data_IF_483170640045
#
_entry.id   IF_483170640045
#
_cell.length_a   1.000
_cell.length_b   1.000
_cell.length_c   1.000
_cell.angle_alpha   90.00
_cell.angle_beta   90.00
_cell.angle_gamma   90.00
#
_symmetry.space_group_name_H-M   'P 1'
#
loop_
_entity.id
_entity.type
_entity.pdbx_description
1 polymer ?
#
# COMPACT_ATOMS: atom_id res chain seq x y z
N UNK A 1 84.52 -16.88 -28.84
CA UNK A 1 85.94 -16.91 -28.59
C UNK A 1 85.61 -17.78 -26.96
N UNK A 2 86.10 -18.93 -26.96
CA UNK A 2 87.06 -19.34 -25.78
C UNK A 2 85.60 -20.24 -24.50
N UNK A 3 85.27 -21.09 -25.09
CA UNK A 3 85.79 -22.60 -23.49
C UNK A 3 85.11 -21.73 -22.16
N UNK A 4 84.56 -22.50 -21.18
CA UNK A 4 85.26 -24.23 -21.09
C UNK A 4 85.78 -23.91 -19.73
N UNK A 5 85.12 -24.67 -18.71
CA UNK A 5 85.48 -24.83 -17.35
C UNK A 5 84.53 -25.83 -17.20
N UNK A 6 84.50 -27.60 -16.73
CA UNK A 6 86.06 -27.58 -16.19
C UNK A 6 85.39 -28.97 -15.32
N UNK A 7 85.39 -30.09 -15.43
CA UNK A 7 84.91 -31.34 -14.02
C UNK A 7 85.55 -31.18 -13.18
N UNK A 8 84.92 -31.80 -11.72
CA UNK A 8 85.56 -32.47 -11.08
C UNK A 8 84.73 -33.31 -9.72
N UNK A 9 83.93 -34.19 -9.92
CA UNK A 9 84.48 -35.42 -9.42
C UNK A 9 84.86 -35.78 -7.90
N UNK A 10 84.23 -36.83 -6.94
CA UNK A 10 84.63 -37.19 -6.35
C UNK A 10 83.05 -38.20 -5.74
N UNK A 11 82.84 -39.05 -4.92
CA UNK A 11 83.60 -40.20 -5.35
C UNK A 11 82.54 -41.37 -4.59
N UNK A 12 82.65 -42.97 -4.69
CA UNK A 12 82.27 -44.26 -4.45
C UNK A 12 80.99 -44.58 -4.00
N UNK A 13 80.45 -45.46 -4.24
CA UNK A 13 80.49 -47.22 -4.17
C UNK A 13 80.63 -47.14 -2.54
N UNK A 14 79.20 -48.18 -2.52
CA UNK A 14 78.63 -49.37 -2.90
C UNK A 14 78.01 -49.87 -2.07
N UNK A 15 76.74 -50.76 -1.56
CA UNK A 15 76.38 -51.61 -0.81
C UNK A 15 74.94 -52.36 -1.92
N UNK A 16 74.94 -53.57 -2.25
CA UNK A 16 74.00 -54.17 -2.41
C UNK A 16 72.83 -54.93 -1.30
N UNK A 17 71.78 -54.60 -1.43
CA UNK A 17 70.65 -55.46 -0.63
C UNK A 17 69.47 -55.45 -1.78
N UNK A 18 69.00 -56.37 -2.39
CA UNK A 18 67.88 -57.03 -3.04
C UNK A 18 67.10 -57.26 -1.96
N UNK A 19 65.54 -56.43 -2.46
CA UNK A 19 64.41 -57.06 -2.06
C UNK A 19 63.38 -56.30 -3.06
N UNK A 20 62.54 -57.26 -3.66
CA UNK A 20 61.22 -57.18 -4.33
C UNK A 20 60.42 -55.73 -4.84
N UNK A 21 59.36 -56.14 -5.90
CA UNK A 21 58.59 -55.35 -6.83
C UNK A 21 57.85 -54.39 -5.72
N UNK A 22 58.10 -53.21 -5.46
CA UNK A 22 56.91 -52.62 -4.83
C UNK A 22 55.83 -52.28 -5.82
N UNK A 23 54.64 -52.37 -4.86
CA UNK A 23 53.34 -52.60 -5.91
C UNK A 23 52.74 -50.94 -6.51
N UNK A 24 52.21 -50.53 -7.77
CA UNK A 24 51.65 -50.40 -8.28
C UNK A 24 50.71 -49.05 -7.34
N UNK A 25 51.13 -48.06 -7.17
CA UNK A 25 49.42 -47.04 -6.16
C UNK A 25 48.57 -46.96 -6.65
N UNK A 26 47.83 -47.55 -6.18
CA UNK A 26 46.05 -47.85 -6.45
C UNK A 26 45.70 -46.41 -6.50
N UNK A 27 45.07 -46.19 -7.29
CA UNK A 27 44.12 -44.99 -7.51
C UNK A 27 42.65 -44.28 -6.06
N UNK A 28 42.97 -43.16 -5.29
CA UNK A 28 42.47 -43.24 -4.02
C UNK A 28 41.04 -43.21 -4.79
N UNK A 29 40.18 -43.85 -3.72
CA UNK A 29 38.36 -43.60 -4.33
C UNK A 29 38.14 -42.07 -3.94
N UNK A 30 37.83 -41.93 -5.09
CA UNK A 30 37.07 -40.33 -5.56
C UNK A 30 35.84 -40.19 -4.12
N UNK A 31 35.58 -39.31 -3.41
CA UNK A 31 34.69 -39.12 -2.55
C UNK A 31 33.57 -38.85 -2.66
N UNK A 32 32.42 -39.79 -3.40
CA UNK A 32 30.97 -39.57 -4.11
C UNK A 32 30.68 -38.13 -3.17
N UNK A 33 30.38 -37.37 -3.33
CA UNK A 33 29.28 -36.15 -2.62
C UNK A 33 27.75 -37.27 -2.24
N UNK A 34 27.18 -37.38 -1.57
CA UNK A 34 26.68 -37.95 -0.81
C UNK A 34 24.99 -37.18 -1.55
N UNK A 35 25.12 -37.63 -2.85
CA UNK A 35 23.49 -37.13 -3.01
C UNK A 35 22.44 -36.91 -2.07
N UNK A 36 21.83 -35.85 -1.60
CA UNK A 36 20.88 -35.87 -0.87
C UNK A 36 19.59 -37.16 -1.45
N UNK A 37 18.99 -37.36 -0.59
CA UNK A 37 17.59 -38.49 -0.83
C UNK A 37 16.65 -37.82 -1.92
N UNK A 38 16.65 -38.03 -2.98
CA UNK A 38 15.13 -37.30 -3.76
C UNK A 38 14.07 -36.66 -2.87
N UNK A 39 13.82 -37.24 -2.06
CA UNK A 39 12.52 -36.45 -1.24
C UNK A 39 12.99 -35.40 -0.58
N UNK A 40 14.02 -35.00 -0.39
CA UNK A 40 15.14 -33.54 0.75
C UNK A 40 15.43 -32.55 -0.20
N UNK A 41 15.41 -33.03 -1.82
CA UNK A 41 15.96 -31.88 -2.61
C UNK A 41 14.46 -31.66 -2.99
N UNK A 42 13.45 -32.57 -3.18
CA UNK A 42 11.86 -31.94 -2.87
C UNK A 42 11.45 -30.82 -2.45
N UNK A 43 11.97 -31.52 -1.00
CA UNK A 43 11.53 -30.30 0.10
C UNK A 43 12.13 -29.21 -0.26
N UNK A 44 13.34 -29.08 -0.83
CA UNK A 44 14.51 -27.84 -0.64
C UNK A 44 14.21 -26.90 -1.27
N UNK A 45 13.30 -27.27 -2.87
CA UNK A 45 12.77 -26.59 -3.51
C UNK A 45 11.24 -25.75 -3.75
N UNK A 46 10.80 -26.38 -2.60
CA UNK A 46 9.45 -26.36 -1.90
C UNK A 46 9.51 -25.07 -1.00
N UNK A 47 10.61 -25.74 0.03
CA UNK A 47 10.67 -24.16 0.79
C UNK A 47 11.34 -23.16 -0.10
N UNK A 48 12.24 -23.21 -1.09
CA UNK A 48 12.37 -21.92 -1.48
C UNK A 48 10.86 -21.14 -2.48
N UNK A 49 10.47 -21.69 -2.85
CA UNK A 49 9.03 -21.58 -3.66
C UNK A 49 7.94 -21.00 -2.73
N UNK A 50 7.91 -21.48 -1.35
CA UNK A 50 6.96 -20.80 -0.37
C UNK A 50 7.83 -19.61 0.04
N UNK A 51 9.07 -19.48 -0.11
CA UNK A 51 9.63 -18.19 0.42
C UNK A 51 9.33 -17.02 -0.30
N UNK A 52 10.10 -17.92 -1.48
CA UNK A 52 9.78 -16.70 -2.77
C UNK A 52 8.22 -16.21 -2.92
N UNK A 53 7.29 -17.13 -2.30
CA UNK A 53 6.03 -17.00 -2.47
C UNK A 53 5.48 -15.93 -1.20
N UNK A 54 6.01 -16.02 -0.17
CA UNK A 54 6.01 -15.52 1.09
C UNK A 54 6.29 -13.75 1.04
N UNK A 55 7.01 -13.91 0.32
CA UNK A 55 8.10 -12.28 -0.07
C UNK A 55 6.86 -11.85 -1.14
N UNK A 56 6.61 -12.64 -2.05
CA UNK A 56 5.66 -11.66 -2.83
C UNK A 56 4.39 -11.83 -2.71
N UNK A 57 3.43 -11.62 -1.75
CA UNK A 57 2.80 -11.36 -0.63
C UNK A 57 2.64 -10.89 0.47
N UNK A 58 4.14 -10.17 0.70
CA UNK A 58 4.58 -9.89 2.18
C UNK A 58 4.07 -8.06 2.65
N UNK A 59 4.52 -7.67 1.49
CA UNK A 59 3.32 -6.58 1.11
C UNK A 59 2.25 -6.18 1.72
N UNK A 60 1.38 -7.27 1.15
CA UNK A 60 -0.64 -7.06 0.80
C UNK A 60 -0.33 -7.22 2.42
N UNK A 61 0.37 -7.99 3.34
CA UNK A 61 -0.23 -8.69 4.80
C UNK A 61 -0.07 -6.66 5.42
N UNK A 62 1.52 -6.47 5.28
CA UNK A 62 1.68 -5.27 5.79
C UNK A 62 0.61 -3.72 5.90
N UNK A 63 0.41 -4.13 4.34
CA UNK A 63 -0.71 -2.89 4.18
C UNK A 63 -2.08 -3.22 4.49
N UNK A 64 -2.58 -4.10 4.95
CA UNK A 64 -3.73 -4.88 5.41
C UNK A 64 -3.74 -4.30 6.92
N UNK A 65 -2.52 -4.78 7.74
CA UNK A 65 -1.96 -4.35 8.76
C UNK A 65 -1.83 -2.81 9.29
N UNK A 66 -1.73 -1.83 8.23
CA UNK A 66 -1.37 -0.53 8.63
C UNK A 66 -2.29 -0.17 8.44
N UNK A 67 -3.83 -0.14 7.56
CA UNK A 67 -5.17 0.40 7.92
C UNK A 67 -5.50 0.09 9.00
N UNK A 68 -5.09 -1.17 9.49
CA UNK A 68 -6.06 -1.30 10.86
C UNK A 68 -5.83 -0.05 12.20
N UNK A 69 -4.18 0.73 12.03
CA UNK A 69 -3.60 1.29 12.51
C UNK A 69 -4.28 2.76 11.89
N UNK A 70 -4.66 2.91 10.78
CA UNK A 70 -5.40 4.69 10.45
C UNK A 70 -6.97 4.11 10.54
N UNK A 71 -7.70 3.06 11.08
CA UNK A 71 -8.88 2.44 11.33
C UNK A 71 -9.11 2.91 12.93
N UNK A 72 -7.87 2.38 13.44
CA UNK A 72 -8.25 2.97 14.67
C UNK A 72 -8.06 4.71 15.37
N UNK A 73 -7.05 5.30 14.34
CA UNK A 73 -7.22 6.63 14.78
C UNK A 73 -8.68 7.61 14.55
N UNK A 74 -9.55 6.96 13.09
CA UNK A 74 -10.69 7.10 12.84
C UNK A 74 -11.37 7.20 13.87
N UNK A 75 -11.17 5.81 14.25
CA UNK A 75 -12.42 5.36 15.62
C UNK A 75 -12.56 6.31 16.41
N UNK A 76 -11.65 6.53 17.08
CA UNK A 76 -10.91 7.51 18.35
C UNK A 76 -11.42 8.91 17.88
N UNK A 77 -11.01 8.82 16.88
CA UNK A 77 -11.41 11.08 16.71
C UNK A 77 -13.31 10.74 16.52
N UNK A 78 -13.73 9.84 15.74
CA UNK A 78 -14.99 9.29 15.79
C UNK A 78 -15.54 9.71 16.64
N UNK A 79 -15.15 8.75 18.04
CA UNK A 79 -15.67 8.71 19.35
C UNK A 79 -15.79 10.02 20.34
N UNK A 80 -14.49 10.76 20.08
CA UNK A 80 -14.13 12.41 20.53
C UNK A 80 -15.46 13.00 19.98
N UNK A 81 -15.81 13.30 18.37
CA UNK A 81 -16.51 13.83 17.82
C UNK A 81 -18.02 13.69 18.17
N UNK A 82 -18.51 12.48 18.47
CA UNK A 82 -19.83 11.75 18.77
C UNK A 82 -19.89 12.07 20.54
N UNK A 83 -18.94 12.52 21.26
CA UNK A 83 -19.35 12.94 22.42
C UNK A 83 -19.17 14.58 22.96
N UNK A 84 -18.91 15.35 21.66
CA UNK A 84 -19.21 16.92 21.72
C UNK A 84 -20.67 16.79 21.79
N UNK A 85 -20.74 18.12 22.63
CA UNK A 85 -22.30 18.28 22.47
C UNK A 85 -22.65 18.63 21.08
N UNK A 86 -23.94 18.65 20.84
CA UNK A 86 -24.60 19.51 19.93
C UNK A 86 -23.94 20.77 19.13
N UNK A 87 -24.21 21.66 20.13
CA UNK A 87 -24.29 23.35 20.32
C UNK A 87 -22.63 23.40 19.85
N UNK A 88 -21.34 22.69 20.53
CA UNK A 88 -20.21 23.20 20.47
C UNK A 88 -19.93 22.23 18.76
N UNK A 89 -20.75 21.38 18.24
CA UNK A 89 -20.34 21.10 16.62
C UNK A 89 -20.79 21.68 15.63
N UNK A 90 -22.17 22.57 16.03
CA UNK A 90 -22.24 23.55 15.14
C UNK A 90 -21.92 24.50 15.27
N UNK A 91 -21.41 25.21 16.29
CA UNK A 91 -20.10 25.90 16.72
C UNK A 91 -19.29 26.00 15.82
N UNK A 92 -18.65 24.89 15.64
CA UNK A 92 -17.37 24.58 14.78
C UNK A 92 -17.40 24.52 13.12
N UNK A 93 -18.68 24.21 13.13
CA UNK A 93 -19.29 24.22 11.67
C UNK A 93 -19.73 25.43 10.88
N UNK A 94 -20.30 26.49 11.99
CA UNK A 94 -20.43 27.70 11.88
C UNK A 94 -19.23 28.35 11.24
N UNK A 95 -18.48 27.94 11.84
CA UNK A 95 -16.76 28.80 11.57
C UNK A 95 -16.22 28.08 10.61
N UNK A 96 -16.40 27.29 9.95
CA UNK A 96 -15.99 26.23 8.56
C UNK A 96 -16.63 27.02 7.40
N UNK A 97 -18.44 27.09 7.63
CA UNK A 97 -18.94 27.12 6.72
C UNK A 97 -18.83 28.92 6.45
N UNK A 98 -18.79 29.67 7.67
CA UNK A 98 -18.17 31.33 7.29
C UNK A 98 -16.99 31.31 6.54
N UNK A 99 -15.98 30.66 6.81
CA UNK A 99 -15.13 30.50 6.21
C UNK A 99 -14.60 30.57 4.74
N UNK A 100 -15.57 29.35 4.40
CA UNK A 100 -15.69 29.19 3.18
C UNK A 100 -16.44 29.73 2.17
N UNK A 101 -17.77 30.23 2.80
CA UNK A 101 -18.52 31.66 1.99
C UNK A 101 -17.28 32.75 2.22
N UNK A 102 -16.37 33.14 2.99
CA UNK A 102 -15.52 34.37 2.70
C UNK A 102 -14.82 33.70 1.90
N UNK A 103 -13.77 32.62 1.52
CA UNK A 103 -12.96 32.09 0.30
C UNK A 103 -14.27 32.32 -1.10
N UNK A 104 -15.44 32.37 -1.02
CA UNK A 104 -16.30 32.24 -2.24
C UNK A 104 -16.40 33.64 -2.84
N UNK A 105 -16.06 34.56 -1.27
CA UNK A 105 -16.92 35.94 -1.92
C UNK A 105 -18.11 36.18 -1.80
N UNK A 106 -18.90 34.85 -0.56
CA UNK A 106 -20.52 35.45 -0.65
C UNK A 106 -20.43 36.12 1.02
N UNK A 107 -21.74 36.53 0.99
CA UNK A 107 -22.11 37.06 2.07
C UNK A 107 -21.86 35.88 3.49
N UNK A 108 -20.93 36.20 4.05
CA UNK A 108 -20.35 35.21 5.54
C UNK A 108 -21.79 34.73 6.31
N UNK A 109 -21.78 33.79 7.34
CA UNK A 109 -23.01 34.12 8.38
C UNK A 109 -22.20 34.75 9.75
N UNK A 110 -20.56 34.47 9.88
CA UNK A 110 -20.19 35.52 10.68
C UNK A 110 -19.19 36.61 10.33
N UNK A 111 -19.57 37.43 11.61
CA UNK A 111 -18.58 39.05 11.15
C UNK A 111 -17.30 38.34 10.39
N UNK A 112 -16.77 38.78 9.82
CA UNK A 112 -14.98 38.79 8.77
C UNK A 112 -14.12 38.88 9.77
N UNK A 113 -14.33 39.34 10.65
CA UNK A 113 -13.43 39.90 11.72
C UNK A 113 -13.57 38.51 13.36
N UNK A 114 -14.56 37.66 13.06
CA UNK A 114 -14.85 36.44 14.28
C UNK A 114 -14.83 35.57 13.42
N UNK A 115 -14.32 34.92 11.84
CA UNK A 115 -13.99 34.21 11.09
C UNK A 115 -12.56 33.45 11.90
N UNK A 116 -12.15 32.12 12.04
CA UNK A 116 -10.99 32.03 12.76
C UNK A 116 -10.02 31.97 11.41
N UNK A 117 -8.59 31.83 11.79
CA UNK A 117 -8.08 31.49 10.62
C UNK A 117 -7.87 30.15 10.32
N UNK A 118 -7.10 29.86 9.23
CA UNK A 118 -7.32 28.08 8.49
C UNK A 118 -7.04 27.23 9.65
N UNK A 119 -5.85 27.29 9.99
CA UNK A 119 -5.30 26.57 11.13
C UNK A 119 -5.88 25.92 12.24
N UNK A 120 -7.03 27.17 12.29
CA UNK A 120 -8.07 26.69 13.54
C UNK A 120 -9.11 26.21 13.17
N UNK A 121 -9.92 25.78 11.91
CA UNK A 121 -11.13 25.26 11.21
C UNK A 121 -11.34 23.92 12.03
N UNK A 122 -12.06 23.61 12.04
CA UNK A 122 -12.64 21.88 12.22
C UNK A 122 -11.86 21.60 13.32
N UNK A 123 -10.90 21.98 14.45
CA UNK A 123 -9.78 21.64 15.20
C UNK A 123 -11.37 21.54 16.76
N UNK A 124 -11.13 20.12 17.21
CA UNK A 124 -11.46 20.21 18.80
C UNK A 124 -10.48 19.36 19.30
N UNK A 125 -10.82 19.32 20.60
CA UNK A 125 -9.97 18.65 21.60
C UNK A 125 -8.30 18.54 21.55
N UNK A 126 -8.15 19.94 20.25
CA UNK A 126 -6.71 19.48 19.97
C UNK A 126 -6.25 18.21 19.31
N UNK A 127 -7.09 17.87 18.17
CA UNK A 127 -7.32 16.65 17.37
C UNK A 127 -6.00 17.46 16.00
N UNK A 128 -5.44 16.93 15.25
CA UNK A 128 -4.63 17.63 14.38
C UNK A 128 -5.84 16.82 13.12
N UNK A 129 -7.04 16.10 13.43
CA UNK A 129 -7.84 15.48 11.93
C UNK A 129 -8.96 16.44 12.19
N UNK A 130 -9.30 16.79 10.71
CA UNK A 130 -10.28 17.55 10.53
C UNK A 130 -11.46 17.30 10.13
N UNK A 131 -11.79 15.89 9.28
CA UNK A 131 -12.56 15.10 8.83
C UNK A 131 -12.00 13.94 8.60
N UNK A 132 -12.47 12.61 7.70
CA UNK A 132 -12.08 11.98 6.79
C UNK A 132 -12.77 11.74 5.71
N UNK A 133 -12.07 10.95 4.81
CA UNK A 133 -12.81 10.77 3.44
C UNK A 133 -12.99 8.95 3.65
N UNK A 134 -14.15 8.86 3.23
CA UNK A 134 -14.40 7.20 2.53
C UNK A 134 -14.61 7.11 0.97
N UNK A 135 -14.17 6.07 0.51
CA UNK A 135 -14.44 5.62 -0.98
C UNK A 135 -14.49 4.32 -1.19
N UNK A 136 -15.95 3.62 -0.63
CA UNK A 136 -16.65 2.72 -0.86
C UNK A 136 -15.58 1.86 -2.27
N UNK A 137 -15.62 1.85 -3.65
CA UNK A 137 -15.37 1.23 -4.61
C UNK A 137 -14.16 0.92 -4.79
N UNK A 138 -12.73 1.81 -3.64
CA UNK A 138 -11.45 1.30 -3.69
C UNK A 138 -10.78 0.87 -2.45
N UNK A 139 -12.09 0.92 -1.76
CA UNK A 139 -11.88 0.17 -0.15
C UNK A 139 -10.86 1.74 0.79
N UNK A 140 -11.01 2.76 0.12
CA UNK A 140 -10.13 3.57 1.07
C UNK A 140 -11.25 4.03 2.08
N UNK A 141 -10.34 4.10 3.23
CA UNK A 141 -10.97 4.98 4.22
C UNK A 141 -9.60 5.64 5.35
N UNK A 142 -9.92 7.37 5.42
CA UNK A 142 -8.57 7.90 5.55
C UNK A 142 -8.71 9.00 6.40
N UNK A 143 -8.01 9.53 7.58
CA UNK A 143 -8.17 10.95 7.83
C UNK A 143 -7.63 12.07 6.86
N UNK A 144 -8.38 12.93 7.11
CA UNK A 144 -8.01 14.64 6.63
C UNK A 144 -7.35 15.14 7.67
N UNK A 145 -6.40 15.96 6.99
CA UNK A 145 -5.36 16.96 8.01
C UNK A 145 -5.01 18.47 7.08
N UNK A 146 -4.96 19.38 8.13
CA UNK A 146 -4.36 20.41 7.59
C UNK A 146 -3.34 20.32 6.77
N UNK A 147 -3.41 21.30 5.88
CA UNK A 147 -2.55 21.48 4.70
C UNK A 147 -1.52 20.34 3.92
N UNK A 148 -0.95 20.73 3.37
CA UNK A 148 -0.34 19.57 2.42
C UNK A 148 1.86 19.25 2.95
N UNK A 149 1.88 19.39 3.34
CA UNK A 149 3.33 19.46 3.86
C UNK A 149 3.64 17.61 4.16
N UNK A 150 4.89 17.35 4.09
CA UNK A 150 5.63 16.00 4.08
C UNK A 150 5.16 15.39 5.29
N UNK A 151 4.88 16.08 6.58
CA UNK A 151 4.46 14.91 7.23
C UNK A 151 3.17 14.81 7.27
N UNK A 152 1.80 15.53 6.64
CA UNK A 152 0.74 15.71 6.48
C UNK A 152 0.35 14.16 5.57
N UNK A 153 1.10 14.76 4.16
CA UNK A 153 0.55 13.51 3.09
C UNK A 153 1.78 12.04 3.73
N UNK A 154 2.11 11.64 4.76
CA UNK A 154 3.26 11.02 5.71
C UNK A 154 1.69 10.05 6.45
N UNK A 155 0.79 10.98 7.10
CA UNK A 155 0.01 10.40 7.86
C UNK A 155 -1.28 10.01 7.30
N UNK A 156 -1.51 10.85 6.48
CA UNK A 156 -2.79 10.77 6.06
C UNK A 156 -3.34 11.38 4.56
N UNK A 157 -4.74 11.98 4.33
CA UNK A 157 -4.99 13.18 3.33
C UNK A 157 -4.67 14.75 3.51
N UNK A 158 -4.38 15.28 2.73
CA UNK A 158 -3.74 16.39 2.88
C UNK A 158 -4.81 17.48 2.73
N UNK A 159 -5.59 18.31 3.35
CA UNK A 159 -6.60 19.20 2.82
C UNK A 159 -5.66 20.51 2.04
N UNK A 160 -5.44 21.17 0.99
CA UNK A 160 -5.42 21.75 -0.09
C UNK A 160 -5.44 23.20 0.98
N UNK A 161 -4.52 24.22 1.45
CA UNK A 161 -4.54 25.42 2.17
C UNK A 161 -5.32 26.57 1.22
N UNK A 162 -6.25 27.25 1.37
CA UNK A 162 -6.86 27.83 0.14
C UNK A 162 -7.89 27.57 -0.87
N UNK A 163 -8.10 26.10 -0.74
CA UNK A 163 -9.57 25.93 -1.47
C UNK A 163 -10.30 25.45 -0.04
N UNK A 164 -11.52 25.02 0.03
CA UNK A 164 -13.11 25.05 0.61
C UNK A 164 -12.99 23.77 1.80
N UNK A 165 -13.06 24.12 2.71
CA UNK A 165 -13.14 23.40 4.40
C UNK A 165 -14.63 22.07 3.58
N UNK A 166 -13.88 20.51 4.09
CA UNK A 166 -14.79 19.60 3.69
C UNK A 166 -16.19 19.67 4.61
N UNK A 167 -16.93 20.73 4.52
CA UNK A 167 -18.06 20.91 4.73
C UNK A 167 -19.19 20.84 4.01
N UNK A 168 -19.02 21.09 2.68
CA UNK A 168 -19.91 21.72 1.44
C UNK A 168 -20.64 22.38 1.81
N UNK A 169 -21.67 22.89 0.91
CA UNK A 169 -22.13 23.99 0.59
C UNK A 169 -22.15 24.91 -0.76
N UNK A 170 -22.73 25.70 -1.04
CA UNK A 170 -22.75 26.09 -2.22
C UNK A 170 -21.56 26.92 -2.64
N UNK A 171 -21.19 26.85 -3.94
CA UNK A 171 -19.95 27.84 -4.63
C UNK A 171 -18.50 27.43 -3.13
N UNK A 172 -18.75 25.93 -2.90
CA UNK A 172 -17.60 25.16 -2.57
C UNK A 172 -16.78 24.51 -3.18
N UNK A 173 -15.24 24.50 -3.30
CA UNK A 173 -14.46 23.32 -3.97
C UNK A 173 -13.31 22.74 -3.01
N UNK A 174 -13.68 22.12 -2.87
CA UNK A 174 -13.07 21.12 -1.59
C UNK A 174 -11.75 20.68 -2.55
N UNK A 175 -10.39 20.55 -1.92
CA UNK A 175 -9.23 19.76 -2.75
C UNK A 175 -8.44 19.15 -1.94
N UNK A 176 -8.50 17.75 -1.90
CA UNK A 176 -7.41 17.07 -0.73
C UNK A 176 -6.75 16.06 -1.68
N UNK A 177 -5.79 16.01 -1.11
CA UNK A 177 -4.33 15.32 -1.67
C UNK A 177 -3.97 14.39 -1.07
N UNK A 178 -3.31 12.98 -1.69
CA UNK A 178 -2.65 12.06 -0.68
C UNK A 178 -1.44 11.83 -1.99
N UNK A 179 -0.89 10.73 -0.81
CA UNK A 179 0.48 10.49 -2.02
C UNK A 179 -0.07 9.74 -3.01
N UNK A 180 0.88 9.30 -4.37
CA UNK A 180 1.04 7.38 -4.55
C UNK A 180 2.16 7.33 -4.54
N UNK A 181 2.45 5.94 -4.58
CA UNK A 181 3.35 4.74 -4.63
C UNK A 181 4.37 5.02 -3.09
N UNK A 182 3.64 5.07 -2.19
CA UNK A 182 4.21 4.23 -0.84
C UNK A 182 4.30 3.31 -0.63
N UNK A 183 5.07 2.80 -0.30
CA UNK A 183 5.51 1.21 0.52
C UNK A 183 4.85 0.77 1.23
N UNK A 184 4.22 1.53 2.31
CA UNK A 184 3.30 0.87 3.63
C UNK A 184 2.01 1.20 3.67
N UNK A 185 1.64 2.68 2.80
CA UNK A 185 -0.07 3.06 2.79
C UNK A 185 -0.33 2.84 1.61
N UNK A 186 -1.25 2.47 0.50
CA UNK A 186 -1.90 2.70 -0.81
C UNK A 186 -2.55 4.43 -1.08
N UNK A 187 -2.62 4.96 0.05
CA UNK A 187 -3.35 5.89 0.02
C UNK A 187 -4.46 6.03 -1.01
N UNK A 188 -3.91 7.04 -2.24
CA UNK A 188 -4.93 7.37 -3.47
C UNK A 188 -4.08 6.79 -4.55
N UNK A 189 -3.52 5.83 -4.10
CA UNK A 189 -3.09 4.77 -5.43
C UNK A 189 -3.98 4.51 -6.12
N UNK A 190 -5.12 3.98 -5.99
CA UNK A 190 -6.19 3.45 -6.75
C UNK A 190 -7.29 4.51 -7.25
N UNK A 191 -7.51 5.65 -6.78
CA UNK A 191 -8.11 6.86 -7.26
C UNK A 191 -8.30 6.72 -8.56
N UNK A 192 -7.22 6.11 -9.84
CA UNK A 192 -7.20 6.08 -11.55
C UNK A 192 -8.39 5.19 -11.68
N UNK A 193 -8.46 3.92 -10.73
CA UNK A 193 -9.72 3.18 -11.06
C UNK A 193 -10.84 3.46 -10.62
N UNK A 194 -11.61 4.78 -10.29
CA UNK A 194 -12.87 5.11 -9.88
C UNK A 194 -13.45 5.20 -11.32
N UNK A 195 -14.59 5.22 -11.22
CA UNK A 195 -15.62 5.16 -12.69
C UNK A 195 -16.55 6.11 -12.41
N UNK A 196 -17.15 7.15 -13.31
CA UNK A 196 -18.06 8.31 -12.83
C UNK A 196 -19.65 7.49 -12.66
N UNK A 197 -19.73 7.64 -11.26
CA UNK A 197 -20.88 6.96 -10.50
C UNK A 197 -20.53 6.23 -9.32
N UNK A 198 -18.88 6.76 -9.07
CA UNK A 198 -18.57 6.32 -7.53
C UNK A 198 -18.77 7.28 -6.86
N UNK A 199 -18.80 6.93 -5.16
CA UNK A 199 -19.15 7.80 -4.36
C UNK A 199 -17.80 8.03 -3.21
N UNK A 200 -17.31 9.47 -3.34
CA UNK A 200 -16.99 9.81 -2.61
C UNK A 200 -17.47 10.38 -1.39
N UNK A 201 -17.25 9.76 0.32
CA UNK A 201 -17.96 10.44 1.61
C UNK A 201 -17.09 11.55 2.52
N UNK A 202 -17.27 12.43 2.49
CA UNK A 202 -16.76 13.57 3.47
C UNK A 202 -17.36 13.02 4.62
N UNK A 203 -16.55 12.64 6.07
CA UNK A 203 -17.25 13.00 6.98
C UNK A 203 -16.58 13.59 8.32
N UNK A 204 -17.44 14.72 8.27
CA UNK A 204 -17.34 16.16 8.93
C UNK A 204 -18.33 16.55 10.47
N UNK A 205 -17.65 16.22 11.54
CA UNK A 205 -18.97 16.98 12.46
C UNK A 205 -20.34 16.18 12.68
N UNK A 206 -19.69 14.60 12.76
CA UNK A 206 -20.97 13.60 12.48
C UNK A 206 -21.80 14.19 11.49
N UNK A 207 -21.45 14.28 10.86
CA UNK A 207 -22.19 14.85 8.97
C UNK A 207 -21.47 13.94 7.75
N UNK A 208 -22.60 13.40 7.06
CA UNK A 208 -21.97 12.44 5.61
C UNK A 208 -22.17 13.18 4.74
N UNK A 209 -21.23 13.60 4.03
CA UNK A 209 -20.87 14.77 2.85
C UNK A 209 -21.26 13.57 1.76
N UNK A 210 -22.29 12.99 0.92
CA UNK A 210 -21.97 12.57 0.01
C UNK A 210 -21.29 12.90 -1.64
N UNK A 211 -20.68 12.72 -2.64
CA UNK A 211 -19.89 13.36 -3.69
C UNK A 211 -19.69 11.94 -4.30
N UNK A 212 -19.97 12.18 -5.79
CA UNK A 212 -20.12 11.21 -6.94
C UNK A 212 -19.27 11.64 -7.52
N UNK A 213 -18.30 10.92 -8.21
CA UNK A 213 -17.35 10.95 -9.50
C UNK A 213 -18.07 11.59 -10.67
N UNK A 214 -17.30 12.43 -11.05
CA UNK A 214 -17.91 12.92 -12.87
C UNK A 214 -16.82 12.68 -13.69
N UNK A 215 -15.64 12.81 -13.54
CA UNK A 215 -14.57 13.36 -14.08
C UNK A 215 -13.37 13.01 -13.94
N UNK A 216 -12.23 13.02 -14.40
CA UNK A 216 -10.99 12.95 -14.33
C UNK A 216 -9.85 13.61 -15.55
N UNK A 217 -9.01 14.59 -14.95
CA UNK A 217 -8.23 14.78 -16.29
C UNK A 217 -6.43 14.85 -15.46
N UNK A 218 -5.43 14.58 -16.57
CA UNK A 218 -4.29 14.49 -16.02
C UNK A 218 -3.50 16.07 -16.41
N UNK A 219 -3.21 16.37 -15.12
CA UNK A 219 -2.27 18.09 -15.76
C UNK A 219 -1.20 18.24 -15.02
N UNK A 220 -0.40 19.17 -15.25
CA UNK A 220 1.16 19.85 -15.09
C UNK A 220 0.86 19.80 -13.02
N UNK A 221 1.85 20.06 -12.60
CA UNK A 221 1.51 20.05 -11.04
C UNK A 221 1.07 22.36 -10.70
N UNK A 222 1.48 22.83 -11.99
CA UNK A 222 1.30 24.28 -11.89
C UNK A 222 -0.15 24.64 -12.50
N UNK A 223 -0.67 23.70 -13.18
CA UNK A 223 -2.09 23.89 -13.49
C UNK A 223 -3.35 23.26 -12.58
N UNK A 224 -3.59 25.11 -11.88
CA UNK A 224 -4.57 24.83 -10.73
C UNK A 224 -5.99 25.48 -11.12
N UNK A 225 -6.73 25.24 -12.57
CA UNK A 225 -7.66 26.11 -12.95
C UNK A 225 -8.82 25.90 -12.62
N UNK A 226 -8.95 24.36 -12.58
CA UNK A 226 -9.63 23.54 -12.48
C UNK A 226 -10.30 23.40 -10.68
N UNK A 227 -8.95 23.60 -10.04
CA UNK A 227 -9.29 23.15 -8.76
C UNK A 227 -10.16 24.63 -8.16
N UNK A 228 -10.08 26.02 -8.95
CA UNK A 228 -11.12 27.10 -8.80
C UNK A 228 -12.79 26.54 -8.11
N UNK A 229 -12.96 27.37 -7.45
CA UNK A 229 -14.56 27.82 -7.16
C UNK A 229 -15.66 27.90 -8.18
N UNK A 230 -16.69 26.81 -8.57
CA UNK A 230 -17.62 27.49 -9.45
C UNK A 230 -19.08 28.02 -8.52
N UNK A 231 -19.23 28.80 -8.58
CA UNK A 231 -20.94 29.85 -8.38
C UNK A 231 -21.73 28.58 -8.05
N UNK A 232 -22.21 28.35 -7.14
CA UNK A 232 -23.38 27.47 -6.91
C UNK A 232 -23.17 26.03 -7.21
N UNK A 233 -21.68 25.63 -7.17
CA UNK A 233 -21.40 24.65 -7.53
C UNK A 233 -20.99 24.10 -6.08
N UNK A 234 -20.85 22.63 -5.38
CA UNK A 234 -20.46 21.82 -4.50
C UNK A 234 -19.91 20.35 -4.63
N UNK A 235 -18.35 21.14 -4.71
CA UNK A 235 -17.08 20.04 -5.56
C UNK A 235 -16.22 19.85 -4.72
N UNK A 236 -15.72 18.43 -4.89
CA UNK A 236 -14.36 17.80 -3.80
C UNK A 236 -13.63 17.57 -5.50
N UNK A 237 -12.65 17.64 -5.42
CA UNK A 237 -11.31 16.79 -6.15
C UNK A 237 -10.65 15.94 -5.46
N UNK A 238 -10.46 15.03 -5.51
CA UNK A 238 -9.19 14.12 -4.95
C UNK A 238 -7.92 14.15 -6.21
N UNK A 239 -6.60 14.50 -5.82
CA UNK A 239 -5.37 14.47 -6.49
C UNK A 239 -4.42 13.82 -5.96
N UNK A 240 -3.86 13.36 -6.89
CA UNK A 240 -2.78 12.23 -6.53
C UNK A 240 -1.68 12.57 -7.44
N UNK A 241 -0.27 12.15 -7.70
CA UNK A 241 0.57 12.03 -8.33
C UNK A 241 0.60 11.47 -9.22
N UNK A 242 0.92 11.29 -10.93
CA UNK A 242 0.50 10.32 -12.15
C UNK A 242 1.93 10.94 -12.72
N UNK A 243 2.09 9.93 -13.73
CA UNK A 243 1.73 8.81 -13.77
C UNK A 243 3.12 8.02 -12.50
N UNK A 244 2.40 6.29 -11.95
CA UNK A 244 3.03 5.70 -11.15
C UNK A 244 4.52 5.83 -10.97
N UNK A 245 5.60 6.26 -9.94
CA UNK A 245 6.88 6.05 -10.69
C UNK A 245 7.56 6.96 -10.97
N UNK A 246 7.14 8.25 -11.72
CA UNK A 246 7.44 9.04 -12.25
C UNK A 246 6.68 10.33 -11.47
N UNK A 247 5.95 10.76 -11.16
CA UNK A 247 5.16 12.20 -10.30
C UNK A 247 5.51 12.87 -10.97
N UNK A 248 5.28 13.26 -12.29
CA UNK A 248 5.71 14.88 -12.84
C UNK A 248 4.72 15.50 -13.20
N UNK A 249 3.61 14.61 -13.02
CA UNK A 249 1.71 15.20 -13.21
C UNK A 249 0.95 15.07 -12.33
N UNK A 250 -0.36 15.63 -12.02
CA UNK A 250 -1.06 15.05 -10.96
C UNK A 250 -2.41 14.82 -11.93
N UNK A 251 -3.03 13.96 -11.36
CA UNK A 251 -4.07 13.36 -11.40
C UNK A 251 -5.60 14.02 -10.38
N UNK A 252 -6.24 14.33 -10.98
CA UNK A 252 -7.12 15.74 -10.49
C UNK A 252 -8.45 14.42 -10.70
N UNK A 253 -9.33 13.82 -9.84
CA UNK A 253 -10.53 13.04 -9.85
C UNK A 253 -12.12 14.44 -9.48
N UNK A 254 -12.43 14.52 -9.84
CA UNK A 254 -14.22 15.32 -9.69
C UNK A 254 -14.70 14.85 -9.75
N UNK A 255 -15.32 15.64 -8.47
CA UNK A 255 -16.79 14.80 -8.11
C UNK A 255 -17.44 15.74 -7.48
N UNK A 256 -18.84 15.61 -7.60
CA UNK A 256 -19.51 16.42 -7.06
C UNK A 256 -20.84 16.40 -6.16
N UNK A 257 -21.31 17.03 -5.27
CA UNK A 257 -22.17 16.66 -4.03
C UNK A 257 -23.68 16.10 -4.44
N UNK A 258 -24.26 14.75 -4.16
CA UNK A 258 -24.88 14.21 -4.51
C UNK A 258 -25.80 13.58 -3.00
N UNK A 259 -27.20 13.10 -3.01
CA UNK A 259 -27.79 12.95 -1.92
C UNK A 259 -27.29 11.97 -1.47
N UNK A 260 -26.61 11.29 -0.07
CA UNK A 260 -26.43 10.35 0.63
C UNK A 260 -27.45 9.25 0.58
N UNK A 261 -26.81 8.02 0.15
CA UNK A 261 -27.95 6.82 0.44
C UNK A 261 -27.10 5.62 1.15
N UNK A 262 -27.78 5.19 2.28
CA UNK A 262 -27.09 3.72 2.08
C UNK A 262 -26.85 2.69 1.53
N UNK A 263 -27.73 2.52 0.83
CA UNK A 263 -27.99 1.54 -0.26
C UNK A 263 -26.70 1.13 -1.24
N UNK A 264 -26.44 2.47 -1.95
CA UNK A 264 -25.81 2.57 -2.96
C UNK A 264 -24.47 2.88 -2.07
N UNK A 265 -23.83 2.83 -1.52
CA UNK A 265 -22.75 2.84 -0.35
C UNK A 265 -22.37 1.10 -0.21
N UNK A 266 -23.08 0.49 0.25
CA UNK A 266 -23.48 -0.93 0.74
C UNK A 266 -23.01 -1.94 -0.73
N UNK A 267 -23.77 -1.37 -1.82
CA UNK A 267 -23.60 -1.53 -2.98
C UNK A 267 -21.99 -1.67 -3.45
N UNK A 268 -21.46 -0.78 -3.55
CA UNK A 268 -20.22 -0.48 -4.11
C UNK A 268 -19.46 -1.12 -3.09
N UNK A 269 -19.50 -1.17 -1.57
CA UNK A 269 -18.52 -2.07 -1.45
C UNK A 269 -18.73 -3.41 -0.95
N UNK A 270 -19.78 -4.08 -1.25
CA UNK A 270 -20.27 -5.30 -1.99
C UNK A 270 -19.78 -5.52 -3.02
N UNK A 271 -19.53 -4.84 -4.18
CA UNK A 271 -18.78 -4.94 -5.76
C UNK A 271 -16.98 -4.66 -5.57
N UNK A 272 -16.26 -4.07 -4.94
CA UNK A 272 -15.27 -4.16 -4.55
C UNK A 272 -14.90 -5.55 -3.84
N UNK A 273 -15.59 -5.82 -3.19
CA UNK A 273 -15.39 -7.43 -2.25
C UNK A 273 -15.43 -8.59 -3.34
N UNK A 274 -16.11 -8.32 -4.88
CA UNK A 274 -16.28 -9.05 -5.70
C UNK A 274 -15.56 -9.03 -6.64
N UNK A 275 -14.52 -7.96 -6.72
CA UNK A 275 -13.68 -8.09 -7.93
C UNK A 275 -12.24 -8.89 -7.57
N UNK A 276 -12.28 -10.17 -7.51
CA UNK A 276 -11.12 -10.79 -7.32
C UNK A 276 -9.79 -10.19 -7.94
N UNK A 277 -9.43 -9.04 -6.99
CA UNK A 277 -7.97 -8.54 -7.47
C UNK A 277 -6.67 -8.96 -8.08
N UNK A 278 -6.10 -8.52 -8.72
CA UNK A 278 -4.52 -9.45 -8.66
C UNK A 278 -4.02 -10.07 -7.38
N UNK A 279 -4.44 -9.49 -6.54
CA UNK A 279 -4.38 -9.62 -4.92
C UNK A 279 -4.37 -10.74 -4.71
N UNK A 280 -6.10 -11.21 -4.51
CA UNK A 280 -6.69 -12.59 -4.51
C UNK A 280 -6.32 -13.27 -5.30
N UNK A 281 -5.68 -13.26 -6.67
CA UNK A 281 -5.64 -14.61 -7.53
C UNK A 281 -4.23 -14.82 -6.97
N UNK A 282 -3.17 -13.92 -6.74
CA UNK A 282 -1.77 -14.35 -6.68
C UNK A 282 -1.84 -15.39 -4.82
N UNK A 283 -2.85 -14.87 -3.96
CA UNK A 283 -3.08 -15.74 -3.29
C UNK A 283 -3.61 -16.88 -3.18
N UNK A 284 -4.75 -17.20 -3.82
CA UNK A 284 -5.50 -18.36 -4.47
C UNK A 284 -4.22 -19.41 -5.26
N UNK A 285 -3.40 -18.80 -5.96
CA UNK A 285 -2.02 -19.59 -6.81
C UNK A 285 -1.00 -20.13 -5.96
N UNK A 286 -1.20 -19.45 -4.73
CA UNK A 286 -0.30 -19.91 -3.54
C UNK A 286 -1.01 -21.10 -2.92
N UNK A 287 -2.42 -20.59 -2.11
CA UNK A 287 -3.05 -21.99 -1.44
C UNK A 287 -3.46 -22.91 -2.58
N UNK A 288 -3.22 -22.74 -3.81
CA UNK A 288 -3.81 -24.30 -4.76
C UNK A 288 -2.23 -24.82 -4.94
N UNK A 289 -1.56 -24.23 -4.83
CA UNK A 289 0.23 -24.79 -4.80
C UNK A 289 0.66 -25.26 -3.53
N UNK A 290 0.50 -24.98 -2.38
CA UNK A 290 0.25 -25.60 -1.28
C UNK A 290 -0.17 -27.33 -0.97
N UNK A 291 -1.83 -26.94 -1.68
CA UNK A 291 -2.57 -27.90 -1.61
C UNK A 291 -2.13 -29.31 -2.44
N UNK A 292 -1.51 -28.94 -3.31
CA UNK A 292 -1.22 -30.04 -4.70
C UNK A 292 0.38 -30.39 -3.96
N UNK A 293 0.94 -30.01 -3.03
CA UNK A 293 2.12 -30.34 -2.56
C UNK A 293 1.86 -30.92 -1.16
N UNK A 294 1.21 -30.43 -0.12
CA UNK A 294 0.48 -31.78 0.19
C UNK A 294 -0.16 -32.95 0.04
N UNK A 295 -0.78 -32.89 -1.09
CA UNK A 295 -1.07 -34.23 -2.01
C UNK A 295 0.04 -34.88 -2.29
N UNK A 296 1.27 -34.34 -3.02
CA UNK A 296 2.24 -35.43 -3.29
C UNK A 296 3.09 -36.26 -2.23
N UNK A 297 3.14 -35.17 -1.13
CA UNK A 297 3.86 -35.74 0.21
C UNK A 297 3.10 -37.11 0.49
N UNK A 298 1.55 -36.63 0.94
CA UNK A 298 0.56 -38.23 1.31
C UNK A 298 0.88 -39.35 0.07
N UNK A 299 0.93 -38.66 -1.22
CA UNK A 299 0.75 -39.68 -2.32
C UNK A 299 2.04 -40.37 -2.28
N UNK A 300 3.35 -39.76 -1.76
CA UNK A 300 4.01 -40.28 -1.67
C UNK A 300 4.53 -41.29 -0.68
N UNK A 301 4.30 -40.72 0.79
CA UNK A 301 4.01 -41.62 1.81
C UNK A 301 3.20 -42.91 1.62
N UNK A 302 2.07 -42.70 1.57
CA UNK A 302 1.35 -44.29 0.99
C UNK A 302 1.61 -44.67 -0.02
N UNK A 303 2.47 -44.77 -1.03
CA UNK A 303 3.68 -45.38 -2.51
C UNK A 303 4.33 -45.84 -1.47
N UNK A 304 4.81 -45.57 -0.46
CA UNK A 304 6.31 -45.71 -0.09
C UNK A 304 5.49 -47.10 1.45
N UNK A 305 4.54 -46.54 1.86
CA UNK A 305 3.70 -47.62 3.04
C UNK A 305 3.20 -49.00 1.91
N UNK A 306 2.84 -48.99 0.52
CA UNK A 306 2.10 -49.80 -0.01
C UNK A 306 3.27 -50.99 -0.28
N UNK A 307 4.27 -50.17 -0.66
CA UNK A 307 5.85 -50.77 -1.27
C UNK A 307 6.54 -51.85 -0.10
N UNK A 308 7.02 -50.98 1.11
CA UNK A 308 6.86 -51.84 2.46
C UNK A 308 6.11 -53.02 2.72
N UNK A 309 4.94 -52.49 3.01
CA UNK A 309 3.66 -53.80 2.67
C UNK A 309 3.88 -55.09 2.03
N UNK A 310 4.55 -55.03 0.94
CA UNK A 310 4.45 -55.81 -0.55
C UNK A 310 5.82 -56.55 -0.75
N UNK A 311 6.76 -55.80 0.34
CA UNK A 311 7.72 -56.71 0.41
C UNK A 311 7.80 -57.41 1.80
N UNK A 312 7.60 -57.32 3.17
CA UNK A 312 6.91 -57.91 3.78
C UNK A 312 6.14 -59.39 3.76
#
# INVERSE_FOLDING_TARGET
MVQGAKHMKSSNAADNGGSSPQPKPQPKPKRRRKRLPRWADRLITIVIILIGVGLMTWPWILDRLEASGVFNQISTVSSTVDALSEEERERILLQARSYNEQLAGEATELPADQIEPYAQQLIFDRDPMMSWVEIPSIDVSMPIYHGTSEEVLMAGVGHLEGTSLPVGGTSTHCVLTAHSGMRNLSMFDDIHSLEPGDLVLLHTMNKTLAYKMVDSEVVLPEEMESLTIEPGADKVTLVTCTPYGVNDHRLLVHCVRTKYNKKDVDKQKSLAGRHWGKREFAVLIVVVAIVLLLLDIVIHAVRKRRKAKASA
#
